data_IF_622434169989
#
_entry.id   IF_622434169989
#
_cell.length_a   1.000
_cell.length_b   1.000
_cell.length_c   1.000
_cell.angle_alpha   90.00
_cell.angle_beta   90.00
_cell.angle_gamma   90.00
#
_symmetry.space_group_name_H-M   'P 1'
#
loop_
_entity.id
_entity.type
_entity.pdbx_description
1 polymer ?
#
# COMPACT_ATOMS: atom_id res chain seq x y z
N UNK A 1 -7.97 21.20 10.91
CA UNK A 1 -7.51 19.83 11.20
C UNK A 1 -7.36 19.24 9.63
N UNK A 2 -6.46 18.47 8.86
CA UNK A 2 -6.87 18.48 7.44
C UNK A 2 -6.97 16.94 7.20
N UNK A 3 -8.49 17.37 6.46
CA UNK A 3 -9.28 16.10 6.56
C UNK A 3 -8.71 15.39 4.76
N UNK A 4 -8.11 13.87 5.35
CA UNK A 4 -7.60 12.53 4.60
C UNK A 4 -8.69 11.43 4.53
N UNK A 5 -8.86 10.77 3.15
CA UNK A 5 -9.57 10.02 3.14
C UNK A 5 -8.61 8.98 2.32
N UNK A 6 -8.68 7.83 2.88
CA UNK A 6 -8.31 6.44 2.51
C UNK A 6 -9.40 5.89 1.40
N UNK A 7 -9.39 5.63 0.58
CA UNK A 7 -10.65 4.89 -0.34
C UNK A 7 -9.55 3.59 -0.23
N UNK A 8 -10.56 2.58 -0.19
CA UNK A 8 -9.88 0.58 -0.15
C UNK A 8 -11.01 0.93 -1.16
N UNK A 9 -10.14 0.16 -2.61
CA UNK A 9 -10.43 -0.05 -4.01
C UNK A 9 -11.30 -1.62 -4.12
N UNK A 10 -11.53 -2.15 -2.41
CA UNK A 10 -12.11 -3.44 -2.73
C UNK A 10 -13.35 -3.62 -1.65
N UNK A 11 -14.24 -4.44 -1.35
CA UNK A 11 -15.88 -4.15 -1.34
C UNK A 11 -15.30 -5.29 0.35
N UNK A 12 -14.27 -5.15 0.96
CA UNK A 12 -13.93 -5.79 2.17
C UNK A 12 -14.02 -4.14 2.99
N UNK A 13 -14.91 -4.45 4.10
CA UNK A 13 -14.99 -3.57 4.95
C UNK A 13 -14.33 -3.90 6.08
N UNK A 14 -13.57 -4.91 6.75
CA UNK A 14 -12.75 -4.83 7.53
C UNK A 14 -11.63 -4.95 7.30
N UNK A 15 -11.21 -5.14 5.86
CA UNK A 15 -9.57 -4.35 5.42
C UNK A 15 -9.92 -2.96 5.77
N UNK A 16 -10.66 -2.41 5.11
CA UNK A 16 -11.02 -0.57 5.48
C UNK A 16 -10.75 -0.55 6.90
N UNK A 17 -11.67 -1.21 7.55
CA UNK A 17 -11.66 -0.70 9.17
C UNK A 17 -10.02 -0.70 10.07
N UNK A 18 -9.43 -2.16 9.76
CA UNK A 18 -7.77 -2.31 9.75
C UNK A 18 -7.13 -1.30 9.38
N UNK A 19 -7.17 -0.66 7.80
CA UNK A 19 -6.52 0.25 7.48
C UNK A 19 -6.50 1.85 7.84
N UNK A 20 -8.11 1.78 8.60
CA UNK A 20 -7.95 3.02 9.10
C UNK A 20 -7.41 3.26 10.53
N UNK A 21 -7.30 2.35 11.13
CA UNK A 21 -6.95 2.32 12.44
C UNK A 21 -5.51 2.17 12.23
N UNK A 22 -4.69 1.94 11.34
CA UNK A 22 -3.24 2.35 11.38
C UNK A 22 -2.78 3.13 11.14
N UNK A 23 -3.81 3.54 9.69
CA UNK A 23 -3.93 5.15 9.10
C UNK A 23 -3.92 5.98 10.56
N UNK A 24 -4.98 5.96 11.28
CA UNK A 24 -4.92 7.32 12.40
C UNK A 24 -4.12 7.08 13.61
N UNK A 25 -3.33 5.88 13.62
CA UNK A 25 -2.31 5.62 14.42
C UNK A 25 -0.95 6.56 14.01
N UNK A 26 -0.89 6.09 12.81
CA UNK A 26 0.45 6.77 11.95
C UNK A 26 0.35 8.11 12.09
N UNK A 27 -1.08 8.73 11.72
CA UNK A 27 -1.66 10.49 11.68
C UNK A 27 -1.19 11.22 13.19
N UNK A 28 -1.25 10.26 13.99
CA UNK A 28 -1.03 10.75 15.49
C UNK A 28 -1.26 12.31 15.76
N UNK A 29 -2.63 12.13 15.34
CA UNK A 29 -3.44 13.45 15.45
C UNK A 29 -3.43 14.67 14.92
N UNK A 30 -2.31 14.36 13.69
CA UNK A 30 -1.82 15.75 13.30
C UNK A 30 -3.04 15.73 11.76
N UNK A 31 -3.46 14.59 11.41
CA UNK A 31 -4.51 14.53 10.26
C UNK A 31 -5.79 14.39 10.87
N UNK A 32 -7.11 14.45 10.23
CA UNK A 32 -8.38 13.99 10.10
C UNK A 32 -8.36 12.59 9.14
N UNK A 33 -8.44 11.60 9.52
CA UNK A 33 -8.51 10.39 8.66
C UNK A 33 -10.02 9.60 8.61
N UNK A 34 -10.67 9.68 7.19
CA UNK A 34 -11.88 9.14 7.16
C UNK A 34 -11.38 8.04 6.29
N UNK A 35 -12.21 6.63 6.41
CA UNK A 35 -11.98 5.67 5.15
C UNK A 35 -13.57 5.93 4.43
N UNK A 36 -13.49 5.10 3.06
CA UNK A 36 -14.49 4.60 2.13
C UNK A 36 -14.23 3.09 2.20
N UNK A 37 -14.86 2.04 1.97
CA UNK A 37 -15.01 1.08 1.31
C UNK A 37 -15.95 1.47 -0.32
N UNK A 38 -14.80 0.60 -1.02
CA UNK A 38 -15.63 0.53 -2.42
C UNK A 38 -17.07 0.07 -2.44
N UNK A 39 -18.14 0.48 -2.99
CA UNK A 39 -19.39 0.15 -3.31
C UNK A 39 -19.68 -1.10 -3.98
N UNK A 40 -18.42 -1.35 -4.87
CA UNK A 40 -18.63 -2.92 -6.15
C UNK A 40 -17.28 -3.37 -6.19
N UNK A 41 -16.84 -3.56 -6.75
CA UNK A 41 -15.95 -4.99 -7.18
C UNK A 41 -15.98 -5.70 -6.41
N UNK A 42 -14.39 -6.79 -6.03
CA UNK A 42 -13.78 -7.52 -5.87
C UNK A 42 -13.45 -7.65 -4.63
N UNK A 43 -13.74 -8.77 -3.41
CA UNK A 43 -13.42 -8.36 -1.92
C UNK A 43 -11.94 -8.63 -1.81
N UNK A 44 -10.94 -9.06 -2.70
CA UNK A 44 -9.30 -8.74 -2.79
C UNK A 44 -9.00 -8.83 -3.99
N UNK A 45 -8.37 -7.71 -4.30
CA UNK A 45 -7.83 -7.73 -5.33
C UNK A 45 -6.05 -8.51 -5.56
N UNK A 46 -6.59 -9.92 -6.21
CA UNK A 46 -5.25 -10.80 -6.06
C UNK A 46 -4.49 -11.18 -7.72
N UNK A 47 -5.15 -9.75 -8.84
CA UNK A 47 -4.72 -10.25 -9.98
C UNK A 47 -4.56 -8.96 -11.17
N UNK A 48 -3.89 -9.17 -11.88
CA UNK A 48 -4.33 -7.85 -12.82
C UNK A 48 -5.45 -7.66 -13.12
N UNK A 49 -6.42 -8.11 -13.63
CA UNK A 49 -8.42 -8.09 -13.83
C UNK A 49 -8.94 -7.17 -12.74
N UNK A 50 -8.48 -8.10 -11.60
CA UNK A 50 -8.83 -7.52 -10.55
C UNK A 50 -8.64 -6.25 -9.82
N UNK A 51 -7.22 -5.73 -10.40
CA UNK A 51 -6.80 -4.31 -10.31
C UNK A 51 -7.14 -2.98 -11.00
N UNK A 52 -7.58 -3.57 -12.81
CA UNK A 52 -8.04 -3.29 -13.62
C UNK A 52 -9.88 -2.65 -13.32
N UNK A 53 -10.02 -3.72 -12.73
CA UNK A 53 -11.99 -3.68 -11.96
C UNK A 53 -11.89 -2.33 -10.89
N UNK A 54 -10.64 -2.46 -10.05
CA UNK A 54 -10.88 -1.58 -9.13
C UNK A 54 -10.60 -0.41 -9.29
N UNK A 55 -9.52 -0.02 -10.49
CA UNK A 55 -9.12 1.13 -10.55
C UNK A 55 -10.57 1.91 -11.57
N UNK A 56 -11.25 1.17 -12.33
CA UNK A 56 -12.77 1.79 -12.81
C UNK A 56 -13.67 1.82 -12.05
N UNK A 57 -13.70 1.03 -10.70
CA UNK A 57 -14.59 1.68 -9.59
C UNK A 57 -14.42 2.78 -9.52
N UNK A 58 -12.83 3.18 -8.75
CA UNK A 58 -12.28 4.58 -7.94
C UNK A 58 -12.65 5.72 -9.07
N UNK A 59 -12.25 5.21 -10.49
CA UNK A 59 -12.58 6.30 -11.41
C UNK A 59 -14.03 7.01 -11.62
N UNK A 60 -14.86 5.83 -11.30
CA UNK A 60 -16.49 6.41 -11.62
C UNK A 60 -16.97 7.18 -9.94
N UNK A 61 -16.14 7.15 -9.40
CA UNK A 61 -16.28 7.84 -7.86
C UNK A 61 -15.52 9.34 -8.29
N UNK A 62 -14.94 9.75 -9.31
CA UNK A 62 -14.00 10.85 -8.44
C UNK A 62 -15.00 11.91 -8.63
N UNK A 63 -16.33 12.06 -9.50
CA UNK A 63 -17.24 13.35 -9.25
C UNK A 63 -17.68 13.31 -7.75
N UNK A 64 -17.95 12.34 -7.43
CA UNK A 64 -18.60 12.23 -5.71
C UNK A 64 -17.36 12.74 -4.68
N UNK A 65 -15.59 11.83 -5.08
CA UNK A 65 -14.71 12.51 -4.17
C UNK A 65 -14.65 14.16 -3.94
N UNK A 66 -14.95 14.09 -5.32
CA UNK A 66 -14.78 16.19 -5.51
C UNK A 66 -15.43 16.71 -4.49
N UNK A 67 -17.02 16.15 -4.66
CA UNK A 67 -17.92 16.76 -4.21
C UNK A 67 -17.69 17.31 -2.69
N UNK A 68 -16.81 16.40 -1.87
CA UNK A 68 -16.60 16.30 -0.82
C UNK A 68 -15.64 17.31 0.11
N UNK A 69 -14.91 17.68 -0.82
CA UNK A 69 -13.65 19.13 -0.69
C UNK A 69 -12.85 17.92 0.59
N UNK A 70 -11.95 16.92 0.11
CA UNK A 70 -10.44 17.04 0.79
C UNK A 70 -9.67 17.33 0.81
N UNK A 71 -8.53 17.21 1.70
CA UNK A 71 -7.42 18.18 1.48
C UNK A 71 -6.68 17.36 0.94
N UNK A 72 -6.93 15.73 0.92
CA UNK A 72 -6.03 14.48 0.66
C UNK A 72 -6.57 13.63 0.05
N UNK A 73 -6.12 12.31 -0.63
CA UNK A 73 -6.88 11.03 -0.78
C UNK A 73 -5.48 10.05 -0.94
N UNK A 74 -5.83 8.92 -0.62
CA UNK A 74 -5.48 7.86 -0.39
C UNK A 74 -6.04 6.70 -1.17
N UNK A 75 -5.07 6.02 -2.58
CA UNK A 75 -5.87 4.64 -2.61
C UNK A 75 -5.09 3.86 -2.12
N UNK A 76 -5.76 3.03 -1.76
CA UNK A 76 -5.70 2.02 -0.59
C UNK A 76 -5.24 0.33 -0.89
N UNK A 77 -4.47 -0.12 -2.03
CA UNK A 77 -4.51 -1.04 -2.39
C UNK A 77 -2.76 -0.90 -3.14
N UNK A 78 -2.24 -1.71 -2.67
CA UNK A 78 -0.85 -1.78 -3.29
C UNK A 78 -0.83 -2.64 -5.30
N UNK A 79 -0.31 -1.59 -5.60
CA UNK A 79 -0.46 -1.47 -7.04
C UNK A 79 -1.34 -0.28 -7.14
N UNK A 80 -1.80 0.72 -6.65
CA UNK A 80 -2.48 2.03 -6.84
C UNK A 80 -3.55 2.01 -7.73
N UNK A 81 -4.46 1.32 -7.52
CA UNK A 81 -5.41 1.55 -9.03
C UNK A 81 -6.06 3.05 -8.64
N UNK A 82 -6.27 3.51 -9.68
CA UNK A 82 -6.58 4.41 -10.40
C UNK A 82 -5.80 6.36 -9.69
N UNK A 83 -4.79 5.71 -9.47
CA UNK A 83 -3.90 7.10 -9.12
C UNK A 83 -3.82 7.80 -9.72
N UNK A 84 -3.45 7.86 -11.03
CA UNK A 84 -3.02 8.79 -12.07
C UNK A 84 -4.85 9.99 -12.29
N UNK A 85 -5.84 8.32 -12.77
CA UNK A 85 -7.09 9.32 -13.15
C UNK A 85 -7.49 10.16 -11.44
N UNK A 86 -7.54 9.45 -10.36
CA UNK A 86 -7.62 10.33 -9.06
C UNK A 86 -7.10 11.44 -8.87
N UNK A 87 -5.56 11.80 -9.54
CA UNK A 87 -4.83 13.01 -9.85
C UNK A 87 -5.11 14.08 -10.63
N UNK A 88 -5.87 13.60 -11.61
CA UNK A 88 -6.28 14.54 -12.67
C UNK A 88 -7.62 14.90 -12.24
N UNK A 89 -8.84 14.01 -11.77
CA UNK A 89 -9.96 13.93 -11.50
C UNK A 89 -10.07 14.90 -10.05
N UNK A 90 -9.03 15.19 -9.10
CA UNK A 90 -9.43 16.09 -7.88
C UNK A 90 -8.65 17.33 -7.39
N UNK A 91 -9.09 18.09 -7.29
CA UNK A 91 -8.39 18.90 -6.78
C UNK A 91 -7.25 19.46 -5.39
N UNK A 92 -7.15 18.22 -5.25
CA UNK A 92 -6.44 17.88 -3.80
C UNK A 92 -5.14 17.13 -4.08
N UNK A 93 -4.05 17.15 -3.29
CA UNK A 93 -2.86 16.11 -3.53
C UNK A 93 -3.56 14.61 -3.23
N UNK A 94 -2.73 13.72 -4.17
CA UNK A 94 -3.39 11.93 -4.15
C UNK A 94 -2.24 11.64 -4.12
N UNK A 95 -1.96 10.20 -3.38
CA UNK A 95 -1.02 9.21 -3.41
C UNK A 95 -1.36 7.70 -3.36
N UNK A 96 -0.80 6.85 -3.50
CA UNK A 96 -0.82 5.59 -3.35
C UNK A 96 -0.11 5.04 -2.42
N UNK A 97 -0.76 3.57 -1.53
CA UNK A 97 0.12 3.13 -0.45
C UNK A 97 1.30 2.27 -1.03
N UNK A 98 1.03 1.86 -2.61
CA UNK A 98 2.48 1.05 -2.89
C UNK A 98 3.57 1.99 -3.63
N UNK A 99 3.16 3.27 -4.59
CA UNK A 99 4.29 4.94 -4.57
C UNK A 99 4.78 4.76 -3.00
N UNK A 100 3.87 5.10 -2.34
CA UNK A 100 4.19 6.03 -1.12
C UNK A 100 5.63 5.35 0.01
N UNK A 101 5.10 3.88 -0.59
CA UNK A 101 6.03 2.63 0.71
C UNK A 101 7.44 2.72 -0.49
N UNK A 102 7.24 2.77 -1.70
CA UNK A 102 8.27 2.63 -2.45
C UNK A 102 9.43 3.60 -2.87
N UNK A 103 8.43 5.27 -2.59
CA UNK A 103 9.26 6.51 -2.03
C UNK A 103 10.10 6.37 -0.66
N UNK A 104 9.27 5.84 0.09
CA UNK A 104 9.88 6.21 1.49
C UNK A 104 11.64 4.82 1.66
N UNK A 105 10.97 3.51 1.35
CA UNK A 105 12.07 2.64 0.70
C UNK A 105 13.18 2.97 0.69
N UNK A 106 13.28 4.14 -1.00
CA UNK A 106 14.19 4.10 -1.42
C UNK A 106 15.14 5.02 -1.44
N UNK A 107 14.86 5.88 0.16
CA UNK A 107 15.07 6.91 0.76
C UNK A 107 16.61 6.00 1.55
N UNK A 108 16.08 4.94 1.82
CA UNK A 108 17.00 4.06 2.55
C UNK A 108 18.11 3.30 2.24
N UNK A 109 17.66 3.12 0.20
CA UNK A 109 18.81 2.31 -0.43
C UNK A 109 18.05 1.38 -1.37
N UNK A 110 18.40 0.17 -1.08
CA UNK A 110 18.23 -0.75 -2.21
C UNK A 110 17.07 -1.49 -1.19
N UNK A 111 15.86 -2.37 -2.18
CA UNK A 111 14.47 -2.20 -1.16
C UNK A 111 13.71 -3.66 -2.38
N UNK A 112 13.14 -4.62 -1.32
CA UNK A 112 12.14 -5.64 -2.33
C UNK A 112 11.09 -5.56 -1.40
N UNK A 113 9.79 -6.03 -2.27
CA UNK A 113 8.64 -5.94 -1.52
C UNK A 113 8.25 -7.29 -1.44
N UNK A 114 7.38 -7.68 0.00
CA UNK A 114 6.90 -9.30 0.01
C UNK A 114 5.57 -9.30 -0.22
N UNK A 115 4.80 -10.18 -0.76
CA UNK A 115 3.93 -10.05 -0.97
C UNK A 115 3.05 -11.19 -0.81
N UNK A 116 1.57 -11.60 -0.60
CA UNK A 116 0.84 -13.01 -1.13
C UNK A 116 0.50 -13.17 -2.35
N UNK A 117 0.56 -12.24 -3.45
CA UNK A 117 -0.20 -12.30 -4.48
C UNK A 117 0.70 -12.19 -5.63
N UNK A 118 1.09 -14.16 -6.42
CA UNK A 118 2.31 -14.00 -7.23
C UNK A 118 2.07 -13.28 -8.62
N UNK A 119 0.47 -13.17 -8.60
CA UNK A 119 0.33 -12.80 -10.62
C UNK A 119 0.06 -11.33 -10.08
N UNK A 120 0.55 -10.31 -9.64
CA UNK A 120 0.28 -8.98 -9.08
C UNK A 120 1.94 -9.02 -9.39
N UNK A 121 2.93 -9.76 -8.91
CA UNK A 121 3.92 -9.29 -9.16
C UNK A 121 4.83 -8.50 -10.44
N UNK A 122 4.01 -8.45 -11.62
CA UNK A 122 4.68 -8.05 -12.47
C UNK A 122 4.10 -6.62 -12.48
N UNK A 123 2.94 -6.44 -11.93
CA UNK A 123 2.36 -4.84 -11.32
C UNK A 123 3.38 -4.38 -10.69
N UNK A 124 3.95 -4.66 -9.75
CA UNK A 124 4.53 -4.51 -9.06
C UNK A 124 5.96 -3.83 -9.15
N UNK A 125 6.38 -5.01 -10.51
CA UNK A 125 7.93 -4.54 -10.68
C UNK A 125 7.39 -3.27 -11.64
N UNK A 126 6.83 -3.30 -12.55
CA UNK A 126 6.15 -1.80 -13.43
C UNK A 126 6.14 -0.95 -12.65
N UNK A 127 5.12 -0.65 -11.42
CA UNK A 127 5.65 0.25 -10.76
C UNK A 127 6.83 0.93 -10.19
N UNK A 128 7.65 0.17 -9.63
CA UNK A 128 9.00 0.10 -9.35
C UNK A 128 9.81 1.10 -10.65
N UNK A 129 9.87 0.44 -11.96
CA UNK A 129 10.28 0.99 -13.14
C UNK A 129 9.53 2.79 -13.08
N UNK A 130 8.37 2.78 -13.29
CA UNK A 130 7.51 3.89 -13.46
C UNK A 130 7.92 5.55 -12.32
N UNK A 131 8.31 4.67 -11.61
CA UNK A 131 8.48 5.72 -10.23
C UNK A 131 10.17 6.24 -10.33
N UNK A 132 11.07 5.46 -10.98
CA UNK A 132 12.22 5.54 -11.60
C UNK A 132 13.23 4.62 -10.82
N UNK A 133 12.68 3.50 -9.80
CA UNK A 133 13.59 3.14 -8.87
C UNK A 133 14.26 1.66 -8.98
N UNK A 134 13.94 1.51 -10.30
CA UNK A 134 14.58 0.18 -11.16
C UNK A 134 15.89 0.04 -10.64
N UNK A 135 16.75 0.33 -10.61
CA UNK A 135 18.36 0.44 -9.61
C UNK A 135 17.83 0.31 -8.35
N UNK A 136 17.07 0.28 -7.41
CA UNK A 136 17.17 0.19 -6.24
C UNK A 136 16.30 -0.90 -6.22
N UNK A 137 15.44 -1.55 -6.72
CA UNK A 137 14.53 -2.72 -6.66
C UNK A 137 14.91 -4.22 -6.52
N UNK A 138 14.54 -4.72 -5.71
CA UNK A 138 15.52 -6.07 -5.55
C UNK A 138 14.60 -7.46 -5.97
N UNK A 139 13.44 -6.55 -6.86
CA UNK A 139 12.39 -7.59 -7.41
C UNK A 139 11.29 -7.82 -6.07
N UNK A 140 10.28 -8.93 -6.19
CA UNK A 140 9.37 -8.94 -5.52
C UNK A 140 9.29 -10.53 -4.81
N UNK A 141 9.12 -10.79 -3.90
CA UNK A 141 9.13 -12.21 -3.12
C UNK A 141 8.05 -12.28 -2.49
N UNK A 142 7.55 -13.45 -2.68
CA UNK A 142 6.53 -14.31 -2.51
C UNK A 142 6.35 -14.89 -1.47
N UNK A 143 4.92 -15.26 -0.80
CA UNK A 143 4.81 -16.32 0.53
C UNK A 143 4.67 -17.48 -0.80
N UNK A 144 4.41 -18.95 0.12
CA UNK A 144 4.43 -19.97 -0.18
C UNK A 144 3.08 -20.18 0.42
N UNK A 145 1.94 -21.06 -0.39
CA UNK A 145 0.47 -21.16 -0.26
C UNK A 145 -0.39 -20.32 -1.17
N UNK A 146 -1.49 -20.67 -1.55
CA UNK A 146 -2.76 -19.84 -1.74
C UNK A 146 -2.94 -18.28 -0.91
N UNK A 147 -3.18 -17.25 -1.49
CA UNK A 147 -3.20 -15.97 -1.34
C UNK A 147 -4.25 -15.57 -0.16
N UNK A 148 -5.25 -16.43 -0.69
CA UNK A 148 -6.35 -15.95 0.29
C UNK A 148 -6.46 -17.01 1.85
N UNK A 149 -6.36 -18.45 1.41
CA UNK A 149 -6.03 -19.20 2.41
C UNK A 149 -4.62 -18.76 3.23
N UNK A 150 -3.64 -18.03 2.88
CA UNK A 150 -2.95 -17.44 3.88
C UNK A 150 -3.35 -16.45 4.33
N UNK A 151 -3.78 -15.42 3.96
CA UNK A 151 -4.50 -14.08 4.62
C UNK A 151 -5.79 -14.25 5.45
N UNK A 152 -6.00 -15.23 5.06
CA UNK A 152 -7.15 -15.70 6.08
C UNK A 152 -7.12 -16.24 7.60
N UNK A 153 -5.96 -16.68 7.66
CA UNK A 153 -5.25 -17.31 8.69
C UNK A 153 -4.14 -16.41 9.56
N UNK A 154 -4.40 -15.26 10.40
CA UNK A 154 -3.59 -14.29 10.60
C UNK A 154 -1.80 -15.31 11.40
N UNK A 155 -2.27 -16.47 11.84
CA UNK A 155 -0.79 -16.80 11.99
C UNK A 155 -0.25 -17.57 11.33
N UNK A 156 -0.43 -18.25 10.52
CA UNK A 156 0.02 -18.78 9.01
C UNK A 156 0.36 -17.69 8.12
N UNK A 157 -0.44 -16.04 8.15
CA UNK A 157 0.22 -14.93 7.53
C UNK A 157 1.40 -14.68 8.07
N UNK A 158 1.67 -14.37 9.14
CA UNK A 158 2.76 -13.75 9.51
C UNK A 158 4.12 -15.28 9.60
N UNK A 159 3.58 -16.48 9.88
CA UNK A 159 4.67 -17.23 9.41
C UNK A 159 5.38 -17.57 7.97
N UNK A 160 4.39 -17.40 7.14
CA UNK A 160 5.17 -17.13 5.76
C UNK A 160 5.44 -15.83 5.26
N UNK A 161 5.09 -14.55 5.72
CA UNK A 161 5.62 -13.43 5.52
C UNK A 161 7.09 -13.33 6.10
N UNK A 162 7.54 -14.13 7.44
CA UNK A 162 8.49 -14.17 8.04
C UNK A 162 9.70 -15.21 7.07
N UNK A 163 8.84 -16.26 6.54
CA UNK A 163 9.90 -16.70 5.69
C UNK A 163 10.50 -16.29 4.32
N UNK A 164 8.85 -15.54 3.73
CA UNK A 164 9.25 -14.73 2.46
C UNK A 164 10.58 -13.82 2.49
N UNK A 165 10.35 -12.49 4.13
CA UNK A 165 11.38 -11.76 4.23
C UNK A 165 13.19 -12.17 4.66
N UNK A 166 12.97 -13.50 5.21
CA UNK A 166 14.22 -13.84 5.35
C UNK A 166 14.90 -14.32 4.12
N UNK A 167 14.25 -15.20 3.17
CA UNK A 167 14.51 -15.61 2.37
C UNK A 167 14.99 -14.31 1.10
N UNK A 168 14.56 -13.33 1.18
CA UNK A 168 14.67 -12.12 0.35
C UNK A 168 16.01 -11.48 1.37
N UNK A 169 16.15 -11.39 2.34
CA UNK A 169 17.01 -10.97 2.89
C UNK A 169 18.99 -11.78 2.87
N UNK A 170 18.63 -13.14 2.14
CA UNK A 170 19.42 -14.24 2.67
C UNK A 170 20.04 -13.84 0.97
N UNK A 171 19.03 -13.93 0.14
CA UNK A 171 19.26 -14.25 -1.72
C UNK A 171 19.92 -12.43 -2.30
N UNK A 172 19.47 -11.65 -1.42
CA UNK A 172 20.51 -10.33 -1.66
C UNK A 172 21.69 -10.54 -1.16
N UNK A 173 21.77 -11.28 -0.68
CA UNK A 173 23.42 -10.67 0.06
C UNK A 173 23.92 -9.71 1.04
N UNK A 174 22.66 -9.24 1.99
CA UNK A 174 22.57 -8.35 2.90
C UNK A 174 22.89 -6.92 1.92
N UNK A 175 22.35 -6.54 0.80
CA UNK A 175 22.24 -5.15 -0.46
C UNK A 175 21.31 -4.79 -0.39
N UNK A 176 20.33 -5.06 0.62
CA UNK A 176 19.19 -4.93 0.98
C UNK A 176 19.05 -3.61 2.22
N UNK A 177 18.88 -2.40 2.02
CA UNK A 177 18.26 -1.91 2.77
C UNK A 177 16.94 -2.00 3.92
N UNK A 178 15.84 -2.33 2.69
CA UNK A 178 14.78 -2.61 3.97
C UNK A 178 13.49 -3.32 2.71
N UNK A 179 12.82 -3.65 3.14
CA UNK A 179 11.58 -4.64 2.78
C UNK A 179 10.29 -3.97 2.75
N UNK A 180 8.99 -3.66 1.83
CA UNK A 180 7.66 -3.62 1.99
C UNK A 180 6.96 -4.55 2.00
N UNK A 181 6.31 -4.49 3.27
CA UNK A 181 4.87 -6.04 3.41
C UNK A 181 3.87 -5.59 2.42
N UNK A 182 3.79 -5.96 1.28
CA UNK A 182 3.07 -5.13 0.04
C UNK A 182 1.69 -5.64 0.02
N UNK A 183 0.66 -5.14 0.82
CA UNK A 183 -0.71 -5.17 0.68
C UNK A 183 -1.62 -4.85 1.60
N UNK A 184 -2.35 -4.17 1.34
CA UNK A 184 -3.32 -4.00 2.85
C UNK A 184 -3.95 -4.42 4.17
N UNK A 185 -4.47 -6.06 3.44
CA UNK A 185 -4.75 -6.94 4.62
C UNK A 185 -3.39 -7.43 5.31
N UNK A 186 -1.69 -7.35 4.65
CA UNK A 186 -0.78 -7.44 5.64
C UNK A 186 -0.33 -7.07 6.48
N UNK A 187 -0.70 -5.45 6.85
CA UNK A 187 -0.72 -4.20 7.45
C UNK A 187 -0.16 -4.26 9.07
N UNK A 188 -1.19 -5.61 9.32
CA UNK A 188 -0.91 -6.10 10.77
C UNK A 188 -0.13 -6.95 11.15
N UNK A 189 0.47 -7.85 10.17
CA UNK A 189 1.55 -8.60 10.13
C UNK A 189 2.91 -8.16 10.21
N UNK A 190 2.54 -7.08 9.68
CA UNK A 190 4.28 -6.41 9.24
C UNK A 190 4.69 -5.88 10.80
N UNK A 191 4.03 -5.17 11.60
CA UNK A 191 3.82 -5.38 13.11
C UNK A 191 4.42 -6.53 14.02
N UNK A 192 4.19 -7.13 13.71
CA UNK A 192 4.42 -8.31 14.08
C UNK A 192 6.09 -9.08 13.66
N UNK A 193 6.75 -8.61 12.44
CA UNK A 193 7.85 -8.75 12.05
C UNK A 193 8.85 -8.20 11.89
N UNK A 194 8.48 -6.72 12.54
CA UNK A 194 9.58 -5.63 12.79
C UNK A 194 10.73 -5.99 13.88
N UNK A 195 10.76 -6.68 14.24
CA UNK A 195 11.63 -7.78 15.29
C UNK A 195 12.74 -8.59 15.29
N UNK A 196 11.76 -9.41 14.16
CA UNK A 196 11.86 -10.36 13.83
C UNK A 196 12.89 -10.37 12.32
N UNK A 197 12.79 -9.58 11.36
CA UNK A 197 13.04 -9.14 10.17
C UNK A 197 14.57 -8.59 10.35
N UNK A 198 16.07 -8.94 10.13
CA UNK A 198 16.95 -8.08 10.10
C UNK A 198 17.21 -6.74 9.14
N UNK A 199 16.59 -6.64 8.53
CA UNK A 199 16.15 -4.97 7.72
C UNK A 199 15.30 -4.49 8.16
N UNK A 200 15.37 -3.05 7.95
CA UNK A 200 13.68 -1.97 7.71
C UNK A 200 12.62 -2.78 7.34
N UNK A 201 11.23 -3.01 7.91
CA UNK A 201 10.41 -3.04 7.21
C UNK A 201 8.88 -1.76 7.27
N UNK A 202 8.79 -1.81 6.01
CA UNK A 202 8.11 -0.67 5.43
C UNK A 202 6.53 -1.23 5.25
N UNK A 203 5.77 -0.46 5.98
CA UNK A 203 4.53 -0.13 6.15
C UNK A 203 3.91 0.43 5.06
N UNK A 204 3.01 0.09 4.06
CA UNK A 204 2.44 1.24 3.02
C UNK A 204 1.36 2.01 3.14
N UNK A 205 0.58 1.59 4.77
CA UNK A 205 -0.08 2.93 4.84
C UNK A 205 0.60 4.10 5.88
N UNK A 206 1.27 3.58 6.56
CA UNK A 206 2.16 4.60 7.64
C UNK A 206 2.96 5.76 6.36
N UNK A 207 3.39 4.80 5.48
CA UNK A 207 4.06 5.43 4.18
C UNK A 207 3.27 6.77 3.46
N UNK A 208 2.13 5.75 3.47
CA UNK A 208 1.27 6.61 2.49
C UNK A 208 0.54 7.97 3.35
N UNK A 209 0.94 8.15 4.80
CA UNK A 209 -0.34 9.14 5.11
C UNK A 209 1.45 10.25 5.79
N UNK A 210 2.61 9.42 6.10
CA UNK A 210 3.35 10.73 6.07
C UNK A 210 3.47 10.87 4.78
N UNK A 211 3.43 10.53 3.22
CA UNK A 211 3.86 10.99 2.13
C UNK A 211 2.38 12.65 1.98
N UNK A 212 1.49 11.97 2.05
CA UNK A 212 -0.28 12.49 2.35
C UNK A 212 0.31 14.09 2.74
N UNK A 213 0.59 13.57 4.05
CA UNK A 213 1.22 15.38 4.99
C UNK A 213 2.10 16.08 4.49
N UNK A 214 3.13 15.89 4.35
CA UNK A 214 4.23 16.60 3.24
C UNK A 214 3.50 17.04 2.37
N UNK A 215 2.77 16.41 1.28
CA UNK A 215 1.82 16.89 0.09
C UNK A 215 1.30 17.87 0.65
N UNK A 216 0.43 17.92 1.27
CA UNK A 216 -1.19 18.79 2.00
C UNK A 216 -0.28 19.96 2.68
N UNK A 217 0.50 19.45 3.08
CA UNK A 217 1.53 21.17 3.83
C UNK A 217 2.20 21.99 2.36
N UNK A 218 2.98 21.13 1.69
CA UNK A 218 3.35 22.24 0.51
C UNK A 218 2.46 22.83 -0.83
N UNK A 219 1.00 22.21 -0.68
CA UNK A 219 0.18 22.69 -1.46
C UNK A 219 -0.79 23.80 -0.84
N UNK A 220 -0.03 24.24 0.57
CA UNK A 220 -0.76 25.42 1.24
C UNK A 220 0.40 26.58 1.27
N UNK A 221 1.39 26.42 1.01
CA UNK A 221 2.42 27.23 0.99
C UNK A 221 2.99 27.97 -0.28
#
# INVERSE_FOLDING_TARGET
>A
MKRILLVNPNTNAATTASMLAIAREAAAGLLQIEAMTAPEGVPMITDPLALQQASQVLTGLIPELRAQNWDGVITAAYGDPALQALREGLDCPVTGIGEASMLEAAGYGAFAVVTTTPELAGSITAMAGWLGLGALFGGVYLTRGDAVAVTDDPALLVERLEEACLRAVHEAGGGLASLIIGGGPLAVAARVLVERVPVRLIEPVPASIRRIGLMVQRANG
#
